data_IF_345375467063
#
_entry.id   IF_345375467063
#
_cell.length_a   1.000
_cell.length_b   1.000
_cell.length_c   1.000
_cell.angle_alpha   90.00
_cell.angle_beta   90.00
_cell.angle_gamma   90.00
#
_symmetry.space_group_name_H-M   'P 1'
#
loop_
_entity.id
_entity.type
_entity.pdbx_description
1 polymer ?
#
# COMPACT_ATOMS: atom_id res chain seq x y z
N UNK A 1 -18.52 5.60 -7.15
CA UNK A 1 -17.87 4.67 -7.68
C UNK A 1 -16.03 4.58 -7.40
N UNK A 2 -16.29 3.63 -6.30
CA UNK A 2 -15.07 3.14 -5.77
C UNK A 2 -13.76 2.98 -5.91
N UNK A 3 -12.46 3.04 -5.79
CA UNK A 3 -11.35 2.01 -5.98
C UNK A 3 -10.95 1.75 -5.01
N UNK A 4 -9.26 0.61 -5.24
CA UNK A 4 -8.91 -0.23 -4.55
C UNK A 4 -7.42 0.71 -5.15
N UNK A 5 -6.92 1.55 -3.99
CA UNK A 5 -5.69 2.35 -4.10
C UNK A 5 -4.33 2.02 -3.76
N UNK A 6 -3.53 1.53 -4.23
CA UNK A 6 -2.04 0.66 -3.82
C UNK A 6 -0.83 2.27 -4.46
N UNK A 7 0.10 2.30 -3.25
CA UNK A 7 0.82 4.00 -3.71
C UNK A 7 2.30 2.98 -3.77
N UNK A 8 3.46 3.13 -3.85
CA UNK A 8 4.44 2.77 -3.46
C UNK A 8 5.75 4.02 -3.18
N UNK A 9 6.60 4.16 -2.36
CA UNK A 9 7.25 4.98 -2.21
C UNK A 9 8.72 5.08 -2.30
N UNK A 10 8.89 4.04 -2.91
CA UNK A 10 10.25 3.63 -4.04
C UNK A 10 10.88 5.26 -4.94
N UNK A 11 11.98 6.13 -4.38
CA UNK A 11 11.97 6.90 -5.13
C UNK A 11 11.43 8.00 -5.27
N UNK A 12 10.51 8.18 -4.77
CA UNK A 12 9.69 9.14 -4.87
C UNK A 12 9.66 10.21 -3.33
N UNK A 13 9.63 11.32 -3.25
CA UNK A 13 9.64 12.16 -1.92
C UNK A 13 8.31 12.33 -0.84
N UNK A 14 8.71 12.64 0.17
CA UNK A 14 7.51 12.50 1.22
C UNK A 14 6.74 13.68 0.38
N UNK A 15 6.88 14.86 -0.29
CA UNK A 15 5.79 15.85 -0.56
C UNK A 15 5.02 15.20 -1.61
N UNK A 16 5.49 15.02 -2.51
CA UNK A 16 5.40 14.04 -3.92
C UNK A 16 4.47 13.10 -3.13
N UNK A 17 4.64 12.06 -2.29
CA UNK A 17 3.75 10.92 -1.90
C UNK A 17 2.90 11.51 -0.98
N UNK A 18 2.65 12.07 -0.35
CA UNK A 18 1.70 12.98 0.06
C UNK A 18 0.33 14.08 -0.68
N UNK A 19 1.39 14.59 -1.45
CA UNK A 19 0.42 15.50 -2.24
C UNK A 19 -0.04 14.41 -3.34
N UNK A 20 0.11 13.37 -3.68
CA UNK A 20 -0.19 12.44 -4.73
C UNK A 20 -1.90 11.75 -3.77
N UNK A 21 -1.32 11.23 -2.54
CA UNK A 21 -2.68 10.93 -1.34
C UNK A 21 -3.77 11.98 -1.63
N UNK A 22 -3.60 13.27 -1.24
CA UNK A 22 -4.40 14.18 -1.17
C UNK A 22 -5.51 14.60 -2.54
N UNK A 23 -4.05 14.97 -3.57
CA UNK A 23 -4.80 14.69 -4.90
C UNK A 23 -6.30 14.04 -5.51
N UNK A 24 -5.57 12.83 -4.92
CA UNK A 24 -6.57 11.69 -5.08
C UNK A 24 -7.72 11.54 -3.57
N UNK A 25 -7.72 12.44 -3.29
CA UNK A 25 -8.86 12.05 -2.27
C UNK A 25 -8.50 10.89 -1.37
N UNK A 26 -7.56 10.36 -1.14
CA UNK A 26 -7.21 9.40 -0.33
C UNK A 26 -7.51 9.69 1.55
N UNK A 27 -8.45 9.21 2.35
CA UNK A 27 -8.43 8.93 3.37
C UNK A 27 -7.89 8.16 4.48
N UNK A 28 -7.37 7.09 4.33
CA UNK A 28 -7.12 6.18 5.15
C UNK A 28 -5.40 5.87 4.01
N UNK A 29 -4.67 5.41 4.90
CA UNK A 29 -3.35 4.67 4.32
C UNK A 29 -3.14 3.71 5.14
N UNK A 30 -3.29 1.92 4.50
CA UNK A 30 -3.01 1.06 5.16
C UNK A 30 -1.69 0.50 4.36
N UNK A 31 -0.85 0.49 5.92
CA UNK A 31 0.19 0.45 5.48
C UNK A 31 0.44 -1.26 5.79
N UNK A 32 0.76 -2.44 4.70
CA UNK A 32 0.85 -3.81 4.16
C UNK A 32 2.34 -4.16 4.70
N UNK A 33 3.30 -3.32 5.20
CA UNK A 33 4.63 -3.95 5.62
C UNK A 33 5.09 -4.41 6.70
N UNK A 34 5.65 -6.02 6.64
CA UNK A 34 5.72 -6.67 7.67
C UNK A 34 6.23 -5.84 8.79
N UNK A 35 7.49 -4.91 8.33
CA UNK A 35 8.37 -4.29 9.43
C UNK A 35 8.34 -2.69 8.64
N UNK A 36 7.21 -1.94 9.40
CA UNK A 36 7.98 -0.61 8.81
C UNK A 36 8.53 0.39 8.70
N UNK A 37 9.93 -0.53 8.65
CA UNK A 37 11.70 0.07 8.97
C UNK A 37 11.70 0.24 7.25
N UNK A 38 12.25 1.54 7.76
CA UNK A 38 12.53 2.02 6.21
C UNK A 38 13.89 2.93 6.50
N UNK A 39 15.12 2.76 5.22
CA UNK A 39 16.50 3.41 4.46
C UNK A 39 15.81 5.11 4.84
N UNK A 40 14.92 5.64 4.70
CA UNK A 40 14.33 6.66 4.25
C UNK A 40 13.53 7.21 5.62
N UNK A 41 13.96 7.79 6.25
CA UNK A 41 13.74 7.87 7.67
C UNK A 41 12.12 8.83 7.67
N UNK A 42 11.82 9.56 6.84
CA UNK A 42 10.78 10.16 6.80
C UNK A 42 9.46 8.97 6.05
N UNK A 43 9.59 7.87 5.92
CA UNK A 43 8.88 6.57 5.70
C UNK A 43 9.14 5.58 6.89
N UNK A 44 9.51 5.88 7.60
CA UNK A 44 9.70 5.07 8.35
C UNK A 44 7.90 5.40 9.53
N UNK A 45 7.47 4.20 10.35
CA UNK A 45 6.11 4.43 11.07
C UNK A 45 5.81 5.78 11.52
N UNK A 46 6.56 6.20 12.50
CA UNK A 46 6.50 7.49 13.28
C UNK A 46 6.59 8.82 12.77
N UNK A 47 7.45 8.92 11.45
CA UNK A 47 7.61 9.66 10.79
C UNK A 47 6.24 10.40 9.83
N UNK A 48 5.98 8.74 8.94
CA UNK A 48 4.73 8.78 8.16
C UNK A 48 3.87 8.84 8.41
N UNK A 49 3.49 8.34 9.82
CA UNK A 49 2.11 8.92 10.98
C UNK A 49 2.09 10.01 10.70
N UNK A 50 2.82 10.65 11.29
CA UNK A 50 2.73 12.25 11.48
C UNK A 50 2.38 12.98 10.63
N UNK A 51 3.04 13.07 9.14
CA UNK A 51 2.85 13.78 7.59
C UNK A 51 1.73 13.11 7.33
N UNK A 52 1.50 11.96 8.01
CA UNK A 52 0.19 11.54 7.49
C UNK A 52 -1.19 12.22 8.63
N UNK A 53 -1.48 12.51 9.27
CA UNK A 53 -1.85 13.22 10.42
C UNK A 53 -2.38 14.36 10.19
N UNK A 54 -0.87 15.05 9.65
CA UNK A 54 -1.13 16.75 9.22
C UNK A 54 -1.26 16.65 7.66
N UNK A 55 -1.92 16.23 7.05
CA UNK A 55 -2.28 15.73 5.71
C UNK A 55 -3.71 15.31 5.81
N UNK A 56 -4.52 14.90 7.03
CA UNK A 56 -6.16 14.74 7.37
C UNK A 56 -6.13 13.10 7.10
N UNK A 57 -4.81 12.22 7.07
CA UNK A 57 -4.79 10.98 6.29
C UNK A 57 -4.91 10.18 7.47
N UNK A 58 -5.33 8.67 7.64
CA UNK A 58 -5.64 8.23 8.59
C UNK A 58 -4.60 7.03 8.25
N UNK A 59 -3.47 6.91 9.41
CA UNK A 59 -2.66 5.41 8.97
C UNK A 59 -3.16 4.13 9.90
N UNK A 60 -3.10 2.85 9.35
CA UNK A 60 -3.06 1.78 10.22
C UNK A 60 -1.91 0.90 9.40
N UNK A 61 -1.54 0.64 10.35
CA UNK A 61 0.02 -0.76 10.22
C UNK A 61 -0.40 -1.68 10.42
N UNK A 62 -0.82 -2.97 9.68
CA UNK A 62 -1.22 -4.07 9.33
C UNK A 62 -0.16 -5.23 9.29
N UNK A 63 0.87 -5.85 10.02
CA UNK A 63 1.93 -6.31 9.77
C UNK A 63 1.22 -8.37 9.10
N UNK A 64 0.25 -8.29 9.31
CA UNK A 64 -0.38 -9.84 9.12
C UNK A 64 -0.02 -9.89 7.63
N UNK A 65 -0.44 -9.00 6.86
CA UNK A 65 -0.19 -8.79 5.44
C UNK A 65 0.83 -8.75 4.66
N UNK A 66 2.03 -8.23 5.58
CA UNK A 66 2.94 -8.43 4.94
C UNK A 66 4.20 -9.50 4.97
N UNK A 67 5.05 -9.28 4.01
CA UNK A 67 5.91 -10.67 3.66
C UNK A 67 7.29 -10.32 4.80
N UNK A 68 7.89 -11.89 5.32
CA UNK A 68 8.98 -11.61 6.04
C UNK A 68 9.58 -11.58 5.48
N UNK A 69 11.46 -10.91 6.18
CA UNK A 69 12.44 -10.60 5.39
C UNK A 69 13.22 -11.72 5.23
N UNK A 70 13.28 -12.95 5.15
CA UNK A 70 13.41 -14.68 4.93
C UNK A 70 13.17 -14.87 3.64
N UNK A 71 11.72 -14.79 3.74
CA UNK A 71 10.72 -14.68 2.39
C UNK A 71 10.99 -13.61 1.34
N UNK A 72 10.81 -12.80 1.28
CA UNK A 72 11.46 -11.70 0.45
C UNK A 72 12.81 -12.08 -0.23
N UNK A 73 13.56 -12.70 0.55
CA UNK A 73 15.09 -12.73 0.30
C UNK A 73 15.18 -14.15 -1.01
N UNK A 74 14.39 -14.83 -0.47
CA UNK A 74 13.74 -16.20 -0.86
C UNK A 74 13.43 -15.96 -2.40
N UNK A 75 12.54 -15.01 -2.54
CA UNK A 75 11.95 -14.69 -3.84
C UNK A 75 12.30 -13.45 -4.61
N UNK A 76 13.36 -12.74 -4.03
CA UNK A 76 14.51 -12.18 -4.89
C UNK A 76 15.29 -12.59 -5.57
N UNK A 77 15.95 -13.87 -5.62
CA UNK A 77 16.83 -14.27 -6.37
C UNK A 77 16.20 -15.32 -7.02
N UNK A 78 15.18 -15.87 -7.04
CA UNK A 78 14.50 -16.67 -7.38
C UNK A 78 14.24 -16.76 -8.72
N UNK A 79 13.54 -15.65 -9.25
CA UNK A 79 12.66 -15.35 -10.15
C UNK A 79 11.63 -16.39 -10.80
N UNK A 80 10.75 -16.06 -9.19
CA UNK A 80 9.15 -17.23 -9.06
C UNK A 80 8.47 -16.01 -8.99
N UNK A 81 8.13 -15.43 -9.62
CA UNK A 81 6.90 -14.47 -9.83
C UNK A 81 5.15 -15.60 -9.13
N UNK A 82 5.41 -16.87 -10.20
CA UNK A 82 3.90 -17.49 -9.67
C UNK A 82 3.79 -18.13 -8.40
N UNK A 83 5.51 -18.82 -7.87
CA UNK A 83 5.60 -19.24 -6.67
C UNK A 83 5.36 -18.36 -5.24
N UNK A 84 6.06 -16.81 -5.49
CA UNK A 84 5.57 -16.18 -4.29
C UNK A 84 4.27 -15.71 -4.57
N UNK A 85 3.42 -15.58 -5.56
CA UNK A 85 2.07 -15.45 -5.70
C UNK A 85 1.50 -16.63 -4.70
N UNK A 86 1.64 -18.17 -5.25
CA UNK A 86 0.89 -19.09 -4.39
C UNK A 86 1.13 -18.82 -2.87
N UNK A 87 2.70 -18.69 -2.41
CA UNK A 87 2.75 -18.59 -0.86
C UNK A 87 2.24 -17.80 -0.80
N UNK A 88 2.33 -16.31 -0.93
CA UNK A 88 1.31 -15.47 -0.38
C UNK A 88 -0.06 -15.23 -0.38
N UNK A 89 -1.05 -16.35 -1.00
CA UNK A 89 -2.42 -16.33 -1.60
C UNK A 89 -2.56 -17.34 -0.28
N UNK A 90 -1.73 -18.65 0.03
CA UNK A 90 -1.16 -19.68 0.91
C UNK A 90 -1.38 -18.91 2.20
N UNK A 91 -0.29 -18.34 2.47
CA UNK A 91 0.59 -18.08 3.69
C UNK A 91 -0.10 -17.18 4.72
N UNK A 92 -0.22 -15.82 4.01
CA UNK A 92 -0.91 -14.44 4.38
C UNK A 92 -2.53 -14.43 4.13
N UNK A 93 -2.71 -14.19 2.55
CA UNK A 93 -4.47 -14.26 2.83
C UNK A 93 -5.24 -15.33 2.92
N UNK A 94 -4.98 -16.68 3.06
CA UNK A 94 -5.95 -17.41 3.35
C UNK A 94 -5.86 -17.62 4.87
N UNK A 95 -4.99 -17.32 5.91
CA UNK A 95 -5.16 -17.12 7.08
C UNK A 95 -5.44 -15.85 7.68
N UNK A 96 -6.16 -14.71 6.96
CA UNK A 96 -6.85 -13.52 7.38
C UNK A 96 -7.89 -13.34 6.30
N UNK A 97 -8.91 -14.51 6.99
CA UNK A 97 -10.35 -14.37 6.13
C UNK A 97 -11.00 -13.35 7.15
N UNK A 98 -11.11 -13.05 8.40
CA UNK A 98 -12.08 -11.39 9.25
C UNK A 98 -11.08 -10.58 8.62
N UNK A 99 -9.71 -10.41 8.12
CA UNK A 99 -9.05 -9.26 8.23
C UNK A 99 -9.93 -8.60 6.92
N UNK A 100 -9.55 -10.07 6.20
CA UNK A 100 -10.26 -9.73 4.39
C UNK A 100 -11.42 -9.27 4.18
N UNK A 101 -12.53 -9.52 5.47
CA UNK A 101 -13.39 -8.76 5.45
C UNK A 101 -13.78 -7.65 5.90
N UNK A 102 -12.95 -7.42 7.08
CA UNK A 102 -12.88 -5.96 7.40
C UNK A 102 -12.36 -5.26 6.33
N UNK A 103 -10.92 -5.80 5.61
CA UNK A 103 -10.53 -4.31 4.90
C UNK A 103 -11.60 -4.71 3.57
N UNK A 104 -12.37 -5.56 2.98
CA UNK A 104 -13.87 -5.07 2.05
C UNK A 104 -14.57 -4.03 2.28
N UNK A 105 -15.15 -4.15 3.53
CA UNK A 105 -15.92 -3.21 4.12
C UNK A 105 -15.17 -1.37 4.35
N UNK A 106 -13.83 -1.36 4.97
CA UNK A 106 -13.53 -0.28 4.84
C UNK A 106 -13.16 0.47 3.35
N UNK A 107 -12.33 -0.63 2.49
CA UNK A 107 -12.17 0.21 0.93
C UNK A 107 -13.49 0.54 0.84
N UNK A 108 -14.43 0.08 1.09
CA UNK A 108 -15.96 0.11 -0.05
C UNK A 108 -16.39 1.41 0.57
N UNK A 109 -16.03 2.06 2.13
CA UNK A 109 -16.61 3.41 2.62
C UNK A 109 -15.81 4.32 2.60
N UNK A 110 -14.45 4.10 2.43
CA UNK A 110 -13.52 5.01 2.76
C UNK A 110 -12.51 4.66 2.01
N UNK A 111 -11.76 6.06 0.85
CA UNK A 111 -10.88 5.90 -0.02
C UNK A 111 -9.40 5.97 0.58
N UNK A 112 -9.29 4.40 0.53
CA UNK A 112 -8.07 3.39 1.64
C UNK A 112 -6.73 3.30 0.15
N UNK A 113 -5.40 3.54 0.32
CA UNK A 113 -4.64 3.32 -0.60
C UNK A 113 -3.34 2.19 0.69
N UNK A 114 -3.24 1.41 -0.37
CA UNK A 114 -2.37 0.00 -0.31
C UNK A 114 -1.04 0.50 0.34
N UNK A 115 -0.29 0.91 0.60
CA UNK A 115 1.24 1.04 1.19
C UNK A 115 2.31 -0.20 0.82
N UNK A 116 3.15 0.10 0.12
CA UNK A 116 4.88 -1.14 0.36
C UNK A 116 5.46 -0.19 -0.16
N UNK A 117 6.77 -0.53 -0.23
CA UNK A 117 8.21 -0.24 -0.91
C UNK A 117 8.04 0.24 -2.08
N UNK A 118 7.91 -0.84 -2.93
CA UNK A 118 8.63 -0.51 -4.39
C UNK A 118 7.68 0.07 -4.94
N UNK A 119 8.08 0.95 -6.03
CA UNK A 119 7.39 1.45 -6.83
C UNK A 119 6.34 0.73 -7.83
N UNK A 120 7.05 -0.04 -8.22
CA UNK A 120 6.43 -1.07 -9.61
C UNK A 120 5.10 -2.22 -9.01
N UNK A 121 4.15 -2.11 -8.94
CA UNK A 121 3.18 -2.85 -8.45
C UNK A 121 3.10 -4.18 -9.08
N UNK A 122 3.58 -4.62 -9.64
CA UNK A 122 4.16 -6.06 -10.13
C UNK A 122 5.05 -6.63 -9.93
N UNK A 123 5.66 -5.87 -8.61
CA UNK A 123 6.82 -6.61 -8.12
C UNK A 123 7.14 -6.49 -6.53
N UNK A 124 5.33 -6.60 -6.32
CA UNK A 124 5.16 -5.76 -4.90
C UNK A 124 3.71 -7.06 -4.44
N UNK A 125 4.24 -7.62 -3.41
CA UNK A 125 2.83 -8.17 -2.75
C UNK A 125 1.52 -7.02 -2.68
N UNK A 126 1.47 -6.10 -2.91
CA UNK A 126 0.48 -5.39 -2.37
C UNK A 126 -0.44 -5.48 -3.50
N UNK A 127 -0.14 -5.92 -4.55
CA UNK A 127 -0.79 -6.18 -5.86
C UNK A 127 -1.86 -7.29 -5.98
N UNK A 128 -0.85 -8.73 -5.26
CA UNK A 128 -1.66 -9.35 -4.75
C UNK A 128 -2.87 -9.21 -3.88
N UNK A 129 -2.71 -8.91 -2.72
CA UNK A 129 -3.89 -8.14 -1.68
C UNK A 129 -5.26 -6.71 -2.50
N UNK A 130 -4.07 -6.37 -2.90
CA UNK A 130 -5.23 -5.02 -3.85
C UNK A 130 -6.08 -6.35 -5.14
N UNK A 131 -5.54 -7.39 -6.20
CA UNK A 131 -6.52 -7.86 -6.77
C UNK A 131 -7.35 -8.65 -5.85
N UNK A 132 -7.13 -9.46 -4.68
CA UNK A 132 -8.17 -10.17 -3.85
C UNK A 132 -8.95 -9.12 -3.34
N UNK A 133 -8.93 -8.04 -3.03
CA UNK A 133 -9.91 -7.39 -2.54
C UNK A 133 -10.83 -6.69 -3.24
N UNK A 134 -10.19 -6.62 -4.86
CA UNK A 134 -11.04 -6.17 -5.56
C UNK A 134 -11.97 -7.24 -6.69
N UNK A 135 -11.60 -8.58 -6.29
CA UNK A 135 -12.55 -10.20 -6.74
C UNK A 135 -13.44 -9.90 -5.31
N UNK A 136 -13.20 -9.35 -4.31
CA UNK A 136 -14.07 -9.56 -3.26
C UNK A 136 -15.59 -8.14 -3.22
N UNK A 137 -14.87 -7.01 -3.94
CA UNK A 137 -15.50 -6.08 -3.76
C UNK A 137 -16.20 -5.44 -4.53
N UNK A 138 -15.80 -6.16 -5.92
CA UNK A 138 -16.15 -5.94 -7.27
C UNK A 138 -15.21 -4.15 -7.71
N UNK A 139 -14.69 -3.41 -6.73
CA UNK A 139 -14.17 -2.24 -7.19
C UNK A 139 -12.85 -2.26 -8.04
N UNK A 140 -12.62 -1.47 -8.97
CA UNK A 140 -11.31 -1.93 -9.51
C UNK A 140 -9.79 -1.11 -8.82
N UNK A 141 -8.91 -1.80 -9.17
CA UNK A 141 -7.59 -1.19 -8.68
C UNK A 141 -6.78 0.19 -9.25
N UNK A 142 -6.25 0.71 -8.99
CA UNK A 142 -6.02 1.63 -9.22
C UNK A 142 -4.56 1.85 -8.67
N UNK A 143 -4.05 1.96 -9.57
CA UNK A 143 -2.44 2.14 -9.16
C UNK A 143 -1.77 3.80 -8.78
N UNK A 144 -1.21 4.30 -7.89
CA UNK A 144 -0.60 6.04 -7.78
C UNK A 144 0.74 5.36 -7.87
N UNK A 145 1.15 6.29 -8.87
CA UNK A 145 2.72 7.08 -8.80
C UNK A 145 3.37 8.27 -8.33
N UNK A 146 3.41 8.13 -7.29
CA UNK A 146 3.97 9.29 -6.65
C UNK A 146 5.44 9.76 -6.99
N UNK A 147 5.86 9.37 -8.11
CA UNK A 147 7.02 10.08 -8.85
C UNK A 147 6.37 10.95 -10.11
N UNK A 148 5.42 10.84 -10.40
CA UNK A 148 4.68 11.26 -11.45
C UNK A 148 3.94 12.50 -11.20
N UNK A 149 3.72 12.91 -9.96
CA UNK A 149 3.16 14.10 -9.02
C UNK A 149 4.23 15.15 -9.90
N UNK A 150 3.21 15.79 -10.65
CA UNK A 150 3.68 17.31 -10.70
C UNK A 150 2.22 18.10 -10.05
N UNK A 151 2.95 18.85 -9.36
CA UNK A 151 2.36 19.98 -8.32
C UNK A 151 2.49 21.25 -8.72
N UNK A 152 1.02 21.64 -9.33
CA UNK A 152 1.41 22.54 -9.08
C UNK A 152 1.23 23.78 -7.72
N UNK A 153 2.22 24.33 -7.04
CA UNK A 153 2.63 24.38 -5.06
C UNK A 153 1.53 25.26 -4.82
N UNK A 154 0.55 25.82 -6.20
CA UNK A 154 -0.59 26.89 -5.63
C UNK A 154 -1.70 25.80 -5.19
N UNK A 155 -2.37 24.12 -5.55
CA UNK A 155 -3.23 23.58 -5.18
C UNK A 155 -3.47 23.36 -3.27
N UNK A 156 -2.20 24.26 -2.62
CA UNK A 156 -2.02 23.48 -1.24
C UNK A 156 -2.55 25.04 -0.21
N UNK A 157 -2.71 26.19 -0.71
CA UNK A 157 -3.18 26.95 0.03
C UNK A 157 -4.24 27.55 0.01
#
# INVERSE_FOLDING_TARGET
>A
MGHIFTIGYEGASLVSFIGTLRCEGIKALLDVRRDPVSRRPEFRKRALEAALAEAGIAYRHEPRLGVPRDVRERFRDAVDPAGFAAWYAAEVLGKQSDLLRELTLSVGSTPTALLCYEADPARCHRSLLALELARLTGLPVRHLDPKRWNSDPAAFV
#
